data_IF_467361250584
#
_entry.id   IF_467361250584
#
_cell.length_a   1.000
_cell.length_b   1.000
_cell.length_c   1.000
_cell.angle_alpha   90.00
_cell.angle_beta   90.00
_cell.angle_gamma   90.00
#
_symmetry.space_group_name_H-M   'P 1'
#
loop_
_entity.id
_entity.type
_entity.pdbx_description
1 polymer ?
#
# COMPACT_ATOMS: atom_id res chain seq x y z
N UNK A 1 8.50 -5.33 3.28
CA UNK A 1 7.44 -4.72 4.19
C UNK A 1 7.00 -3.54 3.86
N UNK A 2 7.81 -2.64 4.65
CA UNK A 2 7.49 -1.28 4.75
C UNK A 2 8.18 0.18 3.79
N UNK A 3 8.83 -0.47 2.65
CA UNK A 3 9.92 0.38 1.92
C UNK A 3 8.49 0.68 0.62
N UNK A 4 8.37 -0.77 0.10
CA UNK A 4 7.42 -0.70 -0.81
C UNK A 4 5.96 -0.10 -0.73
N UNK A 5 5.50 -0.18 0.11
CA UNK A 5 3.95 0.83 0.71
C UNK A 5 4.37 2.12 0.56
N UNK A 6 5.61 2.64 0.96
CA UNK A 6 5.86 4.19 0.33
C UNK A 6 6.20 4.87 -0.32
N UNK A 7 7.36 4.06 -1.13
CA UNK A 7 7.44 4.02 -2.82
C UNK A 7 5.99 4.08 -3.65
N UNK A 8 5.26 3.20 -3.70
CA UNK A 8 4.32 3.64 -4.03
C UNK A 8 3.25 4.65 -3.91
N UNK A 9 3.28 5.05 -2.47
CA UNK A 9 2.31 6.12 -1.92
C UNK A 9 2.60 7.34 -2.63
N UNK A 10 4.34 7.37 -2.43
CA UNK A 10 5.11 8.59 -3.19
C UNK A 10 4.57 8.69 -4.43
N UNK A 11 4.46 7.47 -5.09
CA UNK A 11 4.12 7.20 -6.89
C UNK A 11 2.91 7.75 -6.95
N UNK A 12 1.92 6.99 -6.23
CA UNK A 12 0.73 7.29 -6.39
C UNK A 12 0.20 8.77 -6.09
N UNK A 13 0.63 9.83 -5.19
CA UNK A 13 0.43 11.14 -4.74
C UNK A 13 0.45 11.88 -5.69
N UNK A 14 2.16 11.82 -6.41
CA UNK A 14 2.28 12.51 -7.20
C UNK A 14 1.53 12.29 -8.48
N UNK A 15 1.16 11.11 -9.24
CA UNK A 15 0.53 10.75 -10.41
C UNK A 15 -1.41 11.44 -9.77
N UNK A 16 -1.81 11.09 -8.60
CA UNK A 16 -3.14 11.87 -8.24
C UNK A 16 -2.85 13.43 -8.35
N UNK A 17 -1.82 14.26 -8.44
CA UNK A 17 -1.66 15.20 -8.30
C UNK A 17 -1.31 16.18 -10.04
N UNK A 18 -0.88 15.31 -10.83
CA UNK A 18 -0.45 15.17 -11.90
C UNK A 18 -2.34 15.34 -12.38
N UNK A 19 -2.56 14.16 -12.28
CA UNK A 19 -3.88 14.50 -12.67
C UNK A 19 -5.39 15.16 -12.21
N UNK A 20 -4.53 15.60 -11.64
CA UNK A 20 -5.67 16.61 -10.54
C UNK A 20 -6.90 16.11 -9.77
N UNK A 21 -6.84 14.98 -9.58
CA UNK A 21 -7.60 14.32 -8.64
C UNK A 21 -8.33 15.06 -7.51
N UNK A 22 -9.23 14.97 -7.24
CA UNK A 22 -10.15 15.68 -5.65
C UNK A 22 -8.97 14.74 -4.71
N UNK A 23 -9.38 15.59 -3.43
CA UNK A 23 -8.40 14.95 -2.42
C UNK A 23 -8.68 13.62 -1.77
N UNK A 24 -10.50 13.08 -1.71
CA UNK A 24 -10.75 12.36 -1.31
C UNK A 24 -10.27 11.19 -2.10
N UNK A 25 -10.18 11.21 -3.75
CA UNK A 25 -10.04 10.18 -4.02
C UNK A 25 -8.67 10.31 -4.84
N UNK A 26 -7.58 11.10 -4.30
CA UNK A 26 -5.98 11.23 -4.25
C UNK A 26 -5.56 10.18 -3.24
N UNK A 27 -6.62 10.26 -1.57
CA UNK A 27 -6.33 9.57 -0.93
C UNK A 27 -6.60 8.02 -0.96
N UNK A 28 -7.55 7.78 -1.64
CA UNK A 28 -8.55 6.68 -2.23
C UNK A 28 -7.70 5.40 -2.63
N UNK A 29 -6.89 6.41 -4.00
CA UNK A 29 -6.10 6.13 -5.07
C UNK A 29 -4.90 5.99 -4.30
N UNK A 30 -4.41 6.65 -3.55
CA UNK A 30 -3.15 6.57 -2.90
C UNK A 30 -3.27 5.13 -1.73
N UNK A 31 -4.10 4.76 -1.17
CA UNK A 31 -3.99 3.56 -0.27
C UNK A 31 -4.15 2.68 -1.25
N UNK A 32 -5.05 2.46 -1.91
CA UNK A 32 -5.44 1.21 -2.97
C UNK A 32 -3.98 1.18 -3.48
N UNK A 33 -2.64 1.76 -3.94
CA UNK A 33 -1.57 1.59 -4.56
C UNK A 33 -0.35 1.18 -3.86
N UNK A 34 -0.61 1.78 -2.37
CA UNK A 34 0.09 1.92 -1.54
C UNK A 34 0.12 0.08 -0.44
N UNK A 35 -1.01 -0.15 -0.89
CA UNK A 35 -1.71 -1.53 -0.10
C UNK A 35 -0.70 -3.01 -1.32
N UNK A 36 -0.01 -3.89 -0.57
CA UNK A 36 -0.24 -5.34 -0.75
C UNK A 36 -1.48 -5.71 -0.67
N UNK A 37 -1.67 -7.37 -1.38
CA UNK A 37 -2.40 -7.95 -1.52
C UNK A 37 -2.83 -8.86 -0.22
N UNK A 38 -3.27 -8.43 0.70
CA UNK A 38 -2.97 -9.48 1.92
C UNK A 38 -3.41 -11.08 2.03
N UNK A 39 -4.73 -11.11 1.12
CA UNK A 39 -5.30 -12.37 0.63
C UNK A 39 -4.96 -13.47 -0.17
N UNK A 40 -5.22 -12.52 -1.82
CA UNK A 40 -4.96 -13.34 -2.57
C UNK A 40 -3.64 -13.58 -3.19
N UNK A 41 -2.23 -12.98 -2.87
CA UNK A 41 -1.17 -12.83 -3.05
C UNK A 41 -0.74 -14.17 -2.61
N UNK A 42 -0.94 -14.40 -1.24
CA UNK A 42 -0.71 -15.20 -0.32
C UNK A 42 -1.11 -16.77 -0.57
N UNK A 43 -2.37 -17.19 -1.01
CA UNK A 43 -3.00 -17.77 -1.72
C UNK A 43 -2.47 -18.31 -3.60
N UNK A 44 -2.14 -17.42 -4.10
CA UNK A 44 -1.94 -17.24 -5.25
C UNK A 44 -0.42 -18.33 -4.63
N UNK A 45 0.64 -17.61 -4.30
CA UNK A 45 1.94 -18.04 -4.14
C UNK A 45 1.79 -19.78 -3.48
N UNK A 46 0.77 -19.95 -2.58
CA UNK A 46 0.86 -21.42 -2.48
C UNK A 46 0.56 -22.24 -3.28
N UNK A 47 -0.33 -21.87 -4.09
CA UNK A 47 -0.79 -22.39 -5.45
C UNK A 47 0.16 -22.83 -6.18
N UNK A 48 0.82 -21.64 -7.00
CA UNK A 48 1.69 -21.31 -8.21
C UNK A 48 2.95 -22.38 -7.54
N UNK A 49 3.81 -21.54 -6.34
CA UNK A 49 5.00 -22.28 -5.82
C UNK A 49 4.85 -22.91 -4.55
N UNK A 50 4.86 -23.94 -4.66
CA UNK A 50 4.45 -24.48 -3.42
C UNK A 50 5.44 -24.98 -2.27
N UNK A 51 6.62 -24.94 -2.80
CA UNK A 51 7.98 -25.43 -2.37
C UNK A 51 8.46 -23.69 -1.59
N UNK A 52 7.94 -23.04 -2.05
CA UNK A 52 8.06 -22.00 -1.26
C UNK A 52 7.88 -21.65 0.01
N UNK A 53 8.69 -21.19 1.30
CA UNK A 53 8.58 -20.93 2.99
C UNK A 53 7.37 -19.60 2.55
N UNK A 54 6.51 -20.57 3.29
CA UNK A 54 5.30 -19.54 3.60
C UNK A 54 5.66 -17.96 4.31
N UNK A 55 6.74 -18.49 5.41
CA UNK A 55 6.84 -17.08 5.79
C UNK A 55 7.46 -16.14 5.14
N UNK A 56 8.09 -16.01 3.95
CA UNK A 56 8.51 -15.28 2.81
C UNK A 56 7.46 -14.37 2.34
N UNK A 57 6.28 -14.71 2.59
CA UNK A 57 5.28 -14.23 1.87
C UNK A 57 4.29 -13.75 2.73
N UNK A 58 3.73 -14.64 3.95
CA UNK A 58 2.30 -14.68 4.98
C UNK A 58 3.10 -13.18 5.76
N UNK A 59 4.55 -13.45 6.19
CA UNK A 59 4.79 -12.63 7.30
C UNK A 59 4.93 -11.14 6.52
N UNK A 60 5.22 -10.76 5.85
CA UNK A 60 5.57 -9.77 5.21
C UNK A 60 4.33 -9.06 4.68
N UNK A 61 3.57 -9.65 4.42
CA UNK A 61 2.69 -8.98 3.66
C UNK A 61 1.15 -9.00 5.06
N UNK A 62 1.46 -9.52 6.11
CA UNK A 62 0.12 -9.66 6.94
C UNK A 62 0.59 -9.36 8.64
N UNK A 63 1.36 -9.69 8.96
CA UNK A 63 2.52 -9.15 10.22
C UNK A 63 2.89 -7.85 10.23
N UNK A 64 3.62 -7.14 8.79
CA UNK A 64 4.45 -5.91 8.92
C UNK A 64 3.64 -4.98 7.31
N UNK A 65 3.28 -5.23 6.76
CA UNK A 65 2.81 -4.48 5.69
C UNK A 65 1.53 -3.46 5.97
N UNK A 66 0.91 -4.99 6.44
CA UNK A 66 -0.94 -4.42 6.73
C UNK A 66 -0.92 -3.71 8.37
N UNK A 67 -0.37 -4.22 8.78
CA UNK A 67 -0.37 -3.41 10.21
C UNK A 67 -0.05 -2.05 10.14
N UNK A 68 1.37 -2.05 9.18
CA UNK A 68 1.79 -0.34 8.80
C UNK A 68 1.43 0.40 8.12
N UNK A 69 0.31 0.11 7.22
CA UNK A 69 0.16 0.68 6.68
C UNK A 69 -1.10 1.10 7.13
N UNK A 70 -2.36 0.48 7.52
CA UNK A 70 -3.09 1.00 8.58
C UNK A 70 -2.87 1.94 9.66
N UNK A 71 -1.74 1.51 10.69
CA UNK A 71 -1.63 2.22 11.99
C UNK A 71 -0.66 3.59 11.44
N UNK A 72 0.01 3.49 10.20
CA UNK A 72 1.03 4.81 9.81
C UNK A 72 1.09 5.21 8.40
N UNK A 73 0.88 4.35 7.61
CA UNK A 73 0.27 4.93 5.96
C UNK A 73 -0.27 5.58 5.70
N UNK A 74 -1.92 5.02 6.24
CA UNK A 74 -3.13 5.95 6.01
C UNK A 74 -3.34 6.97 6.31
N UNK A 75 -2.66 7.58 7.86
CA UNK A 75 -2.22 8.71 8.56
C UNK A 75 -1.86 9.37 8.10
N UNK A 76 -0.32 9.38 7.61
CA UNK A 76 0.86 10.00 6.84
C UNK A 76 0.57 10.36 5.34
N UNK A 77 -0.16 9.16 4.55
CA UNK A 77 -0.78 10.17 3.25
C UNK A 77 -1.61 10.96 3.40
N UNK A 78 -2.73 10.90 4.29
CA UNK A 78 -3.57 11.88 4.41
C UNK A 78 -3.17 13.24 4.65
N UNK A 79 -1.87 13.01 5.52
CA UNK A 79 -1.66 14.35 5.89
C UNK A 79 -0.79 14.97 4.59
N UNK A 80 -0.22 14.35 3.96
CA UNK A 80 0.74 14.42 2.85
C UNK A 80 -0.26 14.94 1.62
N UNK A 81 -1.13 14.56 1.76
CA UNK A 81 -2.16 14.70 0.79
C UNK A 81 -3.23 16.31 1.24
N UNK A 82 -3.29 16.16 2.35
CA UNK A 82 -4.19 17.36 3.07
C UNK A 82 -2.88 18.98 2.77
N UNK A 83 -1.93 18.56 3.08
CA UNK A 83 -0.83 19.42 2.76
C UNK A 83 -0.09 19.83 1.29
N UNK A 84 -0.54 19.07 0.47
CA UNK A 84 0.10 18.80 -1.07
C UNK A 84 -1.40 19.83 -1.94
N UNK A 85 -2.60 19.80 -1.35
CA UNK A 85 -4.21 19.70 -2.08
C UNK A 85 -5.07 21.38 -1.23
N UNK A 86 -4.57 21.63 -0.19
CA UNK A 86 -4.81 23.15 0.61
C UNK A 86 -5.99 22.89 1.05
#
# INVERSE_FOLDING_TARGET
>A
GILLPIFNAVVAITLAKVFGLAKGDALMFTVLCASASYIAVPAAMRMSVPEANPSLYVTPSLAITFPFNIAIGIPLYYAVINKLWG
#
